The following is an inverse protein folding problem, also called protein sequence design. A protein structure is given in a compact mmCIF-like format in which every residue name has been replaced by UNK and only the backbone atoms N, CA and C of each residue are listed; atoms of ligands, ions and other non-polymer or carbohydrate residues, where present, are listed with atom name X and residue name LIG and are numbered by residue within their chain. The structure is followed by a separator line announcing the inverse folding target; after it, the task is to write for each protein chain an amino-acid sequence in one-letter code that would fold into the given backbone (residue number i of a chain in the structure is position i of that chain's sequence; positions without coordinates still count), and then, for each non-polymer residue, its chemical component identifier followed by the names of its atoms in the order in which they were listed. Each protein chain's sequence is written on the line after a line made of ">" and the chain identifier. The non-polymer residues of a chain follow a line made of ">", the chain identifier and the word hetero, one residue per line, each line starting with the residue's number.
data_IF_467432968147
#
_entry.id   IF_467432968147
#
_cell.length_a   1.000
_cell.length_b   1.000
_cell.length_c   1.000
_cell.angle_alpha   90.00
_cell.angle_beta   90.00
_cell.angle_gamma   90.00
#
_symmetry.space_group_name_H-M   'P 1'
#
loop_
_entity.id
_entity.type
_entity.pdbx_description
1 polymer ?
#
# COMPACT_ATOMS: atom_id res chain seq x y z
N UNK A 1 28.13 6.57 8.83
CA UNK A 1 28.10 5.53 8.00
C UNK A 1 28.13 5.69 6.80
N UNK A 2 27.92 4.95 5.64
CA UNK A 2 28.19 5.10 4.25
C UNK A 2 26.63 5.30 3.99
N UNK A 3 26.16 5.85 3.12
CA UNK A 3 25.09 5.88 1.77
C UNK A 3 24.68 4.38 1.54
N UNK A 4 23.44 3.98 1.67
CA UNK A 4 23.47 2.45 1.04
C UNK A 4 23.04 2.81 -0.20
N UNK A 5 24.01 1.53 -1.28
CA UNK A 5 23.62 1.42 -2.38
C UNK A 5 22.50 1.04 -3.38
N UNK A 6 22.11 1.66 -4.18
CA UNK A 6 20.96 1.82 -5.19
C UNK A 6 21.10 0.40 -5.06
N UNK A 7 21.80 -0.76 -5.44
CA UNK A 7 21.51 -2.34 -4.97
C UNK A 7 20.99 -2.76 -4.24
N UNK A 8 21.93 -2.51 -2.97
CA UNK A 8 21.55 -2.79 -1.57
C UNK A 8 20.14 -2.36 -1.56
N UNK A 9 19.90 -0.94 -1.90
CA UNK A 9 18.71 -0.74 -1.53
C UNK A 9 17.39 -1.72 -2.09
N UNK A 10 17.69 -1.48 -3.53
CA UNK A 10 16.36 -2.62 -4.49
C UNK A 10 16.43 -4.19 -3.73
N UNK A 11 17.54 -4.83 -3.02
CA UNK A 11 17.71 -5.63 -3.15
C UNK A 11 16.80 -6.16 -1.33
N UNK A 12 16.75 -5.08 -0.31
CA UNK A 12 16.10 -4.81 0.94
C UNK A 12 14.66 -5.11 1.02
N UNK A 13 14.20 -5.46 1.76
CA UNK A 13 13.02 -4.92 2.05
C UNK A 13 12.68 -4.11 3.30
N UNK A 14 12.41 -3.39 3.03
CA UNK A 14 11.35 -2.21 3.73
C UNK A 14 10.30 -1.90 4.06
N UNK A 15 9.79 -1.75 5.81
CA UNK A 15 8.78 -1.29 5.71
C UNK A 15 8.75 0.26 5.67
N UNK A 16 7.63 1.03 5.61
CA UNK A 16 7.00 1.97 5.37
C UNK A 16 8.07 3.11 6.00
N UNK A 17 7.75 2.57 7.68
CA UNK A 17 8.32 3.41 8.79
C UNK A 17 10.11 3.05 8.42
N UNK A 18 10.53 2.52 8.59
CA UNK A 18 12.07 1.95 7.72
C UNK A 18 11.94 3.26 6.81
N UNK A 19 11.62 3.26 5.40
CA UNK A 19 11.35 4.32 4.66
C UNK A 19 11.44 5.54 4.92
N UNK A 20 10.37 6.12 5.80
CA UNK A 20 10.76 7.08 6.30
C UNK A 20 11.72 7.62 6.82
N UNK A 21 12.25 6.75 7.67
CA UNK A 21 13.55 7.30 8.81
C UNK A 21 14.64 7.52 7.53
N UNK A 22 14.42 6.66 6.35
CA UNK A 22 15.56 6.89 5.45
C UNK A 22 15.52 8.07 4.62
N UNK A 23 14.21 8.55 4.10
CA UNK A 23 13.73 9.73 3.39
C UNK A 23 14.01 11.08 4.28
N UNK A 24 14.17 11.15 5.77
CA UNK A 24 14.42 12.02 6.92
C UNK A 24 16.02 11.86 7.08
N UNK A 25 17.10 10.97 6.83
CA UNK A 25 18.16 11.08 7.11
C UNK A 25 19.29 11.50 5.77
N UNK A 26 18.33 11.30 4.33
CA UNK A 26 18.29 11.94 3.17
C UNK A 26 17.73 13.30 3.00
N UNK A 27 17.08 13.85 3.64
CA UNK A 27 16.54 15.25 3.47
C UNK A 27 15.29 14.67 2.74
N UNK A 28 14.41 13.39 2.02
CA UNK A 28 13.81 13.69 1.16
C UNK A 28 12.23 13.92 1.79
N UNK A 29 11.16 13.80 0.54
CA UNK A 29 10.33 14.07 1.13
C UNK A 29 9.47 12.88 2.00
N UNK A 30 9.02 13.10 3.39
CA UNK A 30 8.78 12.23 4.34
C UNK A 30 7.17 11.17 4.34
N UNK A 31 5.79 12.28 3.59
CA UNK A 31 4.56 12.07 3.41
C UNK A 31 4.81 10.96 2.12
N UNK A 32 3.80 10.34 2.25
CA UNK A 32 3.21 9.30 1.15
C UNK A 32 2.94 7.91 1.16
N UNK A 33 2.49 7.33 0.30
CA UNK A 33 2.35 5.81 0.29
C UNK A 33 4.09 4.88 0.13
N UNK A 34 3.83 3.83 0.34
CA UNK A 34 5.09 2.96 0.79
C UNK A 34 5.96 3.35 -1.06
N UNK A 35 5.25 3.01 -1.86
CA UNK A 35 5.56 3.13 -3.42
C UNK A 35 6.65 4.57 -3.80
N UNK A 36 5.57 5.41 -3.31
CA UNK A 36 5.97 6.91 -3.60
C UNK A 36 7.61 7.34 -2.74
N UNK A 37 7.55 6.95 -1.85
CA UNK A 37 8.77 6.57 -0.51
C UNK A 37 9.86 6.09 -1.21
N UNK A 38 9.46 4.86 -1.62
CA UNK A 38 10.76 4.26 -2.70
C UNK A 38 11.46 4.90 -3.60
N UNK A 39 10.06 5.42 -4.39
CA UNK A 39 10.65 6.42 -5.41
C UNK A 39 11.33 7.40 -4.95
N UNK A 40 11.46 8.50 -4.26
CA UNK A 40 12.19 8.87 -3.73
C UNK A 40 13.66 8.77 -3.40
N UNK A 41 13.54 7.81 -2.62
CA UNK A 41 15.16 7.07 -2.43
C UNK A 41 15.53 6.42 -3.70
N UNK A 42 14.53 6.16 -4.69
CA UNK A 42 15.72 5.95 -5.83
C UNK A 42 16.06 6.90 -6.70
N UNK A 43 15.17 8.34 -7.02
CA UNK A 43 15.37 9.06 -7.37
C UNK A 43 17.16 9.51 -7.02
N UNK A 44 17.12 9.91 -5.21
CA UNK A 44 18.35 10.07 -4.47
C UNK A 44 19.59 8.71 -5.12
N UNK A 45 19.40 7.72 -5.02
CA UNK A 45 20.73 7.23 -4.53
C UNK A 45 21.10 6.79 -6.58
N UNK A 46 20.25 7.91 -7.40
CA UNK A 46 20.70 7.63 -8.87
C UNK A 46 21.23 9.24 -9.18
N UNK A 47 21.79 9.72 -7.84
CA UNK A 47 22.09 10.80 -7.80
C UNK A 47 21.50 12.39 -8.27
N UNK A 48 20.27 11.68 -8.31
CA UNK A 48 19.47 13.38 -8.71
C UNK A 48 19.43 14.02 -7.28
N UNK A 49 19.37 15.57 -7.35
CA UNK A 49 19.84 15.87 -6.37
C UNK A 49 18.53 16.46 -5.55
N UNK A 50 18.70 16.23 -4.49
CA UNK A 50 17.57 16.66 -2.89
C UNK A 50 16.32 17.36 -2.98
N UNK A 51 17.30 18.49 -4.13
CA UNK A 51 16.53 19.99 -4.12
C UNK A 51 15.25 19.62 -5.16
N UNK A 52 15.49 18.57 -6.18
CA UNK A 52 14.61 18.38 -7.22
C UNK A 52 13.53 17.24 -7.11
N UNK A 53 13.63 16.28 -5.92
CA UNK A 53 12.64 15.56 -5.31
C UNK A 53 11.77 16.06 -4.03
N UNK A 54 10.26 16.16 -5.21
CA UNK A 54 9.26 16.98 -4.45
C UNK A 54 8.13 15.77 -4.34
N UNK A 55 7.59 15.36 -3.43
CA UNK A 55 6.14 15.06 -2.78
C UNK A 55 5.76 14.68 -4.07
N UNK A 56 5.05 13.50 -4.52
CA UNK A 56 3.92 13.79 -5.55
C UNK A 56 2.62 14.23 -4.90
N UNK A 57 2.20 14.20 -4.00
CA UNK A 57 0.72 14.54 -3.34
C UNK A 57 0.97 15.68 -2.14
N UNK A 58 0.12 16.59 -2.52
CA UNK A 58 0.43 17.25 -0.95
C UNK A 58 -0.04 16.47 0.72
N UNK A 59 0.65 16.89 1.74
CA UNK A 59 0.03 16.08 2.93
C UNK A 59 -1.76 16.25 3.16
N UNK A 60 -2.22 15.57 4.20
CA UNK A 60 -3.84 15.77 3.92
C UNK A 60 -4.28 17.24 4.73
N UNK A 61 -5.18 17.56 4.50
CA UNK A 61 -5.82 18.60 5.42
C UNK A 61 -5.77 18.73 6.57
N UNK A 62 -5.38 19.33 7.66
CA UNK A 62 -5.67 19.32 9.03
C UNK A 62 -7.08 19.66 9.32
N UNK A 63 -8.22 20.55 8.50
CA UNK A 63 -9.42 20.43 8.73
C UNK A 63 -10.17 19.21 7.59
N UNK A 64 -10.53 18.16 8.39
CA UNK A 64 -11.43 16.81 7.51
C UNK A 64 -12.77 17.14 7.66
N UNK A 65 -13.59 16.68 6.45
CA UNK A 65 -14.57 16.84 6.90
C UNK A 65 -15.42 16.06 7.54
N UNK A 66 -16.25 16.43 8.72
CA UNK A 66 -17.53 15.29 9.10
C UNK A 66 -18.58 14.68 8.27
N UNK A 67 -19.22 13.72 8.81
CA UNK A 67 -20.12 13.18 7.92
C UNK A 67 -21.14 14.00 7.58
N UNK A 68 -21.94 14.88 7.89
CA UNK A 68 -23.05 16.22 7.33
C UNK A 68 -22.51 16.90 6.56
N UNK A 69 -21.08 16.77 6.44
CA UNK A 69 -20.42 17.98 5.09
C UNK A 69 -19.90 17.37 4.00
N UNK A 70 -19.68 15.42 4.02
CA UNK A 70 -19.61 14.76 3.11
C UNK A 70 -21.44 14.84 1.92
N UNK A 71 -21.02 15.22 0.63
CA UNK A 71 -21.73 15.00 -0.38
C UNK A 71 -21.30 14.50 -1.76
N UNK A 72 -22.54 14.01 -2.25
CA UNK A 72 -21.92 13.37 -3.92
C UNK A 72 -20.94 14.70 -4.59
N UNK A 73 -21.01 16.00 -4.32
CA UNK A 73 -20.68 16.92 -5.30
C UNK A 73 -19.62 17.40 -4.12
N UNK A 74 -19.18 16.85 -3.41
CA UNK A 74 -17.65 17.42 -2.06
C UNK A 74 -16.50 16.81 -3.37
N UNK A 75 -15.75 17.30 -3.75
CA UNK A 75 -14.64 17.39 -4.42
C UNK A 75 -13.41 16.56 -3.44
N UNK A 76 -12.28 15.73 -4.30
CA UNK A 76 -11.86 15.13 -3.66
C UNK A 76 -10.64 15.71 -3.42
N UNK A 77 -10.00 16.55 -4.02
CA UNK A 77 -9.10 17.48 -3.56
C UNK A 77 -9.09 18.85 -3.08
N UNK A 78 -8.67 19.43 -2.35
CA UNK A 78 -9.08 21.14 -1.91
C UNK A 78 -9.69 21.55 -0.93
N UNK A 79 -10.98 19.99 -0.72
CA UNK A 79 -12.26 20.49 -0.23
C UNK A 79 -12.43 19.45 1.41
N UNK A 80 -10.62 19.09 1.85
CA UNK A 80 -10.80 18.68 3.21
C UNK A 80 -11.01 17.11 2.87
N UNK A 81 -11.50 16.71 2.07
CA UNK A 81 -12.29 15.34 1.38
C UNK A 81 -10.68 14.21 2.14
N UNK A 82 -11.03 12.99 3.48
CA UNK A 82 -10.18 12.14 3.28
C UNK A 82 -10.97 10.52 3.62
N UNK A 83 -10.31 9.73 2.99
CA UNK A 83 -10.79 8.56 3.19
C UNK A 83 -10.33 8.05 5.09
N UNK A 84 -11.11 8.83 5.82
CA UNK A 84 -10.97 8.47 6.96
C UNK A 84 -12.51 7.73 7.78
N UNK A 85 -12.77 7.68 9.01
CA UNK A 85 -13.88 7.01 9.56
C UNK A 85 -15.34 7.34 9.05
N UNK A 86 -15.33 9.44 9.43
CA UNK A 86 -16.45 9.97 8.70
C UNK A 86 -17.02 9.38 6.98
N UNK A 87 -16.03 9.48 6.45
CA UNK A 87 -16.07 9.25 5.29
C UNK A 87 -16.62 7.79 4.68
N UNK A 88 -16.47 6.72 5.86
CA UNK A 88 -16.71 5.61 5.66
C UNK A 88 -17.83 5.25 6.26
N UNK A 89 -18.33 6.33 6.95
CA UNK A 89 -19.78 6.17 7.62
C UNK A 89 -20.58 6.66 6.93
N UNK A 90 -20.15 7.87 5.57
CA UNK A 90 -21.27 8.25 4.85
C UNK A 90 -21.46 7.13 3.63
N UNK A 91 -20.27 6.50 3.52
CA UNK A 91 -20.56 5.35 2.31
C UNK A 91 -21.46 4.50 2.78
N UNK A 92 -21.16 3.75 4.09
CA UNK A 92 -22.22 2.79 4.79
C UNK A 92 -23.30 3.49 4.64
N UNK A 93 -24.15 4.61 4.72
CA UNK A 93 -25.13 5.04 5.06
C UNK A 93 -25.36 5.05 3.40
N UNK A 94 -24.43 5.36 2.12
CA UNK A 94 -24.78 5.83 0.54
C UNK A 94 -25.39 4.04 -0.04
N UNK A 95 -24.58 3.38 0.64
CA UNK A 95 -24.64 1.73 -0.15
C UNK A 95 -25.52 1.21 0.67
N UNK A 96 -26.31 1.64 1.99
CA UNK A 96 -26.74 1.21 2.49
C UNK A 96 -26.61 -0.69 2.76
N UNK A 97 -25.05 -0.22 3.73
CA UNK A 97 -24.07 -1.80 4.53
C UNK A 97 -23.99 -1.05 5.76
N UNK A 98 -24.10 -2.06 6.51
CA UNK A 98 -23.26 -1.91 8.09
C UNK A 98 -21.74 -1.33 8.19
N UNK A 99 -21.26 -2.26 7.26
CA UNK A 99 -19.76 -1.85 7.35
C UNK A 99 -19.47 -1.98 5.76
N UNK A 100 -19.02 -0.15 5.89
CA UNK A 100 -18.03 -0.16 4.62
C UNK A 100 -16.43 -0.16 4.31
N UNK A 101 -16.34 -0.69 3.26
CA UNK A 101 -14.33 -0.92 2.94
C UNK A 101 -14.30 -0.20 1.95
N UNK A 102 -13.24 0.85 2.12
CA UNK A 102 -12.54 1.29 0.56
C UNK A 102 -11.83 0.47 -0.20
N UNK A 103 -12.22 0.12 -1.67
CA UNK A 103 -11.42 -0.58 -2.28
C UNK A 103 -10.39 0.06 -3.07
N UNK A 104 -9.32 -0.68 -3.71
CA UNK A 104 -8.38 -0.43 -4.53
C UNK A 104 -8.31 0.65 -5.07
N UNK A 105 -9.65 0.52 -5.65
CA UNK A 105 -10.15 0.94 -6.57
C UNK A 105 -10.00 2.70 -6.56
N UNK A 106 -11.00 3.08 -5.29
CA UNK A 106 -11.73 4.16 -5.16
C UNK A 106 -9.69 4.69 -4.42
N UNK A 107 -9.24 4.00 -3.57
CA UNK A 107 -7.87 4.43 -3.36
C UNK A 107 -6.74 4.86 -4.53
N UNK A 108 -6.55 4.28 -5.16
CA UNK A 108 -6.16 4.51 -7.00
C UNK A 108 -6.27 6.21 -7.63
N UNK A 109 -7.61 6.01 -7.98
CA UNK A 109 -8.54 7.10 -8.44
C UNK A 109 -8.38 8.41 -7.50
N UNK A 110 -8.37 8.25 -5.95
CA UNK A 110 -8.83 9.64 -5.34
C UNK A 110 -6.89 9.75 -5.69
N UNK A 111 -6.04 9.20 -5.27
CA UNK A 111 -4.06 9.55 -5.58
C UNK A 111 -3.82 10.13 -6.37
N UNK A 112 -4.34 9.24 -7.60
CA UNK A 112 -4.74 10.24 -9.23
C UNK A 112 -5.28 11.50 -9.48
N UNK A 113 -5.96 11.83 -9.02
CA UNK A 113 -6.85 12.99 -8.65
C UNK A 113 -5.51 13.82 -7.77
N UNK A 114 -5.04 13.66 -6.69
CA UNK A 114 -3.84 13.84 -5.90
C UNK A 114 -2.76 14.33 -6.31
N UNK A 115 -2.33 13.45 -7.26
CA UNK A 115 -0.69 13.64 -8.25
C UNK A 115 -1.22 14.69 -9.16
N UNK A 116 -2.10 14.63 -9.79
CA UNK A 116 -2.80 15.72 -11.09
C UNK A 116 -3.43 16.98 -10.33
N UNK A 117 -3.33 16.96 -9.24
CA UNK A 117 -3.84 17.99 -8.94
C UNK A 117 -5.56 18.47 -9.02
N UNK A 118 -6.18 17.53 -9.23
CA UNK A 118 -7.58 17.29 -10.43
C UNK A 118 -8.66 17.90 -8.93
N UNK A 119 -9.00 19.01 -8.73
CA UNK A 119 -9.87 19.98 -7.87
C UNK A 119 -11.17 19.46 -8.70
N UNK A 120 -11.73 18.74 -9.86
CA UNK A 120 -12.81 18.52 -10.14
C UNK A 120 -13.54 17.37 -9.97
N UNK A 121 -12.97 16.63 -9.75
CA UNK A 121 -13.32 15.15 -9.31
C UNK A 121 -14.37 15.00 -8.14
N UNK A 122 -15.46 14.80 -8.13
CA UNK A 122 -15.98 14.43 -6.89
C UNK A 122 -16.42 13.09 -6.09
N UNK A 123 -16.93 13.39 -5.22
CA UNK A 123 -17.10 11.63 -4.50
C UNK A 123 -18.11 10.94 -5.68
N UNK A 124 -19.43 11.61 -6.37
CA UNK A 124 -19.75 11.03 -7.29
C UNK A 124 -19.47 10.62 -8.24
N UNK A 125 -18.67 11.00 -8.61
CA UNK A 125 -17.17 10.62 -10.10
C UNK A 125 -16.60 9.30 -9.45
N UNK A 126 -16.32 9.66 -8.12
CA UNK A 126 -15.41 8.46 -7.78
C UNK A 126 -16.13 7.32 -7.89
N UNK A 127 -17.60 7.26 -7.32
CA UNK A 127 -18.38 6.09 -6.94
C UNK A 127 -18.58 5.65 -8.81
N UNK A 128 -19.30 6.80 -9.38
CA UNK A 128 -19.34 6.17 -11.05
C UNK A 128 -18.16 5.73 -11.44
N UNK A 129 -16.98 6.45 -11.37
CA UNK A 129 -15.87 5.92 -12.10
C UNK A 129 -15.75 4.30 -11.44
N UNK A 130 -15.48 4.17 -10.53
CA UNK A 130 -15.47 2.67 -9.73
C UNK A 130 -16.44 1.45 -10.06
N UNK A 131 -17.89 1.59 -10.06
CA UNK A 131 -18.88 1.49 -11.10
C UNK A 131 -18.25 1.18 -12.18
N UNK A 132 -18.06 1.81 -12.81
CA UNK A 132 -18.11 1.23 -14.74
C UNK A 132 -16.29 0.57 -14.52
N UNK A 133 -15.73 0.99 -13.72
CA UNK A 133 -13.62 0.18 -13.70
C UNK A 133 -14.94 -1.32 -13.52
N UNK A 134 -15.61 -1.91 -12.12
CA UNK A 134 -16.10 -2.87 -11.76
C UNK A 134 -17.10 -3.54 -13.26
N UNK A 135 -17.46 -2.90 -13.71
CA UNK A 135 -18.20 -3.54 -15.48
C UNK A 135 -17.12 -3.93 -16.30
N UNK A 136 -15.66 -3.17 -16.39
CA UNK A 136 -15.21 -3.47 -17.79
C UNK A 136 -14.08 -4.51 -17.20
N UNK A 137 -14.35 -5.36 -16.44
CA UNK A 137 -13.58 -6.36 -16.01
C UNK A 137 -11.66 -6.20 -16.01
N UNK A 138 -11.12 -4.84 -16.62
CA UNK A 138 -10.39 -5.01 -16.98
C UNK A 138 -9.18 -4.05 -16.02
N UNK A 139 -9.64 -3.53 -15.01
CA UNK A 139 -9.13 -3.00 -14.09
C UNK A 139 -8.45 -3.50 -13.01
N UNK A 140 -8.43 -5.31 -12.95
CA UNK A 140 -7.18 -5.94 -12.48
C UNK A 140 -6.44 -6.07 -13.04
N UNK A 141 -6.46 -5.50 -14.17
CA UNK A 141 -4.88 -5.35 -14.95
C UNK A 141 -4.12 -3.94 -14.52
N UNK A 142 -5.12 -3.31 -14.76
CA UNK A 142 -4.65 -1.81 -14.36
C UNK A 142 -3.80 -1.63 -12.98
N UNK A 143 -4.64 -2.09 -12.40
CA UNK A 143 -4.65 -2.03 -11.15
C UNK A 143 -2.79 -2.85 -10.56
N UNK A 144 -2.62 -3.46 -11.34
CA UNK A 144 -1.43 -4.91 -10.83
C UNK A 144 -0.14 -3.86 -11.12
N UNK A 145 -0.22 -3.02 -12.69
CA UNK A 145 0.64 -2.53 -12.99
C UNK A 145 0.84 -1.00 -12.19
N UNK A 146 0.35 -0.84 -10.61
CA UNK A 146 0.61 0.09 -10.47
C UNK A 146 1.63 0.20 -9.11
N UNK A 147 2.74 1.33 -8.87
CA UNK A 147 3.66 1.17 -8.37
C UNK A 147 3.41 0.83 -6.83
N UNK A 148 1.96 0.85 -6.42
CA UNK A 148 1.65 0.48 -4.95
C UNK A 148 1.36 -1.21 -4.65
N UNK A 149 0.87 -1.49 -5.68
CA UNK A 149 0.77 -3.17 -5.63
C UNK A 149 2.01 -3.78 -5.72
N UNK A 150 3.26 -3.54 -6.17
CA UNK A 150 4.71 -3.67 -6.48
C UNK A 150 5.38 -3.96 -4.93
N UNK A 151 4.65 -2.51 -3.29
CA UNK A 151 5.00 -2.92 -2.45
C UNK A 151 3.97 -3.85 -1.57
N UNK A 152 3.44 -4.43 -2.33
CA UNK A 152 2.25 -5.50 -1.14
C UNK A 152 3.27 -6.64 -1.13
N UNK A 153 4.27 -6.91 -0.92
CA UNK A 153 5.17 -7.91 -1.40
C UNK A 153 4.80 -9.22 0.49
N UNK A 154 4.71 -8.68 1.68
CA UNK A 154 4.43 -9.01 2.41
C UNK A 154 2.53 -9.71 2.43
N UNK A 155 1.52 -8.98 2.29
CA UNK A 155 0.36 -9.54 1.60
C UNK A 155 0.36 -10.68 0.77
N UNK A 156 1.05 -10.49 -0.03
CA UNK A 156 0.99 -11.39 -0.89
C UNK A 156 1.78 -12.61 -0.59
N UNK A 157 2.48 -12.52 0.32
CA UNK A 157 3.36 -13.95 0.67
C UNK A 157 2.19 -14.74 1.51
N UNK A 158 2.12 -13.75 2.64
CA UNK A 158 0.69 -14.26 4.10
C UNK A 158 -0.23 -15.07 2.73
N UNK A 159 -0.86 -14.44 1.99
CA UNK A 159 -1.76 -14.68 1.19
C UNK A 159 -1.70 -15.76 0.41
N UNK A 160 -0.40 -15.80 -0.59
CA UNK A 160 0.11 -17.03 -1.06
C UNK A 160 0.46 -18.46 -0.31
N UNK A 161 0.98 -18.64 1.07
CA UNK A 161 1.05 -19.14 1.93
C UNK A 161 -0.20 -19.31 2.47
N UNK A 162 -1.18 -18.78 3.24
CA UNK A 162 -2.49 -19.12 3.64
C UNK A 162 -3.18 -20.23 2.63
N UNK A 163 -3.32 -19.95 0.92
CA UNK A 163 -3.85 -20.46 -0.07
C UNK A 163 -3.12 -22.06 -0.22
N UNK A 164 -1.99 -22.33 0.46
CA UNK A 164 -1.23 -23.04 0.14
C UNK A 164 -1.61 -24.44 0.88
N UNK A 165 -1.60 -25.65 0.21
CA UNK A 165 -2.04 -26.56 1.17
C UNK A 165 -1.30 -27.14 2.31
N UNK A 166 -0.02 -26.80 2.39
CA UNK A 166 0.96 -27.06 2.78
C UNK A 166 0.47 -26.02 4.36
N UNK A 167 -0.30 -25.24 4.36
CA UNK A 167 -0.29 -24.22 5.42
C UNK A 167 -1.21 -24.91 6.29
N UNK A 168 -2.41 -25.58 5.74
CA UNK A 168 -3.45 -26.06 6.10
C UNK A 168 -3.08 -27.23 7.56
N UNK A 169 -1.53 -27.68 7.81
CA UNK A 169 -0.93 -28.31 8.34
C UNK A 169 -0.66 -27.27 10.13
N UNK A 170 -0.70 -26.40 10.15
CA UNK A 170 -0.33 -25.36 10.87
C UNK A 170 -2.04 -24.53 11.49
N UNK A 171 -1.75 -24.42 12.74
CA UNK A 171 -3.27 -23.60 13.67
C UNK A 171 -2.57 -22.54 13.52
N UNK A 172 -1.76 -22.10 13.73
CA UNK A 172 -1.57 -20.29 13.61
C UNK A 172 -0.42 -20.13 12.33
N UNK A 173 -1.22 -20.13 11.43
CA UNK A 173 -0.88 -19.64 9.78
C UNK A 173 -0.35 -18.04 10.17
N UNK A 174 -0.70 -17.30 11.27
CA UNK A 174 0.00 -16.22 10.56
C UNK A 174 1.23 -16.14 10.89
N UNK A 175 1.19 -16.71 12.33
CA UNK A 175 2.31 -16.76 13.12
C UNK A 175 3.72 -17.64 12.31
N UNK A 176 3.23 -18.55 11.48
CA UNK A 176 4.16 -19.32 11.11
C UNK A 176 4.60 -18.56 9.45
N UNK A 177 3.82 -18.06 8.98
CA UNK A 177 3.72 -17.02 7.43
C UNK A 177 4.89 -15.69 8.20
N UNK A 178 4.86 -15.10 9.25
CA UNK A 178 5.36 -14.13 10.15
C UNK A 178 6.88 -14.59 9.89
N UNK A 179 7.40 -15.78 10.60
CA UNK A 179 8.48 -16.69 10.88
C UNK A 179 9.16 -16.99 9.32
N UNK A 180 8.65 -17.28 8.20
CA UNK A 180 8.87 -17.46 7.07
C UNK A 180 9.63 -16.32 6.18
N UNK A 181 8.64 -15.35 6.58
CA UNK A 181 8.89 -13.69 5.77
C UNK A 181 9.89 -13.36 6.35
N UNK A 182 10.39 -13.68 7.57
CA UNK A 182 11.52 -12.74 8.43
C UNK A 182 12.98 -13.59 7.78
N UNK A 183 12.75 -14.70 7.87
CA UNK A 183 14.12 -15.46 7.15
C UNK A 183 14.22 -14.94 5.39
N UNK A 184 13.00 -14.92 5.17
CA UNK A 184 12.97 -14.37 3.12
C UNK A 184 13.62 -13.25 3.19
N UNK A 185 13.11 -12.00 3.83
CA UNK A 185 13.06 -10.88 3.65
C UNK A 185 15.14 -10.96 4.49
N UNK A 186 15.67 -11.70 5.51
CA UNK A 186 16.84 -11.25 5.35
C UNK A 186 18.13 -12.12 4.60
N UNK A 187 17.31 -13.11 3.60
CA UNK A 187 17.75 -13.58 2.70
C UNK A 187 18.09 -12.96 1.32
N UNK A 188 18.93 -13.36 0.10
CA UNK A 188 18.60 -12.33 -0.93
C UNK A 188 17.60 -13.67 -2.01
N UNK A 189 16.83 -13.83 -1.24
CA UNK A 189 15.93 -14.86 -2.10
C UNK A 189 14.67 -13.91 -3.14
N UNK A 190 14.08 -14.24 -3.60
CA UNK A 190 12.77 -13.26 -4.05
C UNK A 190 11.84 -13.81 -3.03
N UNK A 191 11.40 -12.27 -2.82
CA UNK A 191 10.52 -11.95 -1.11
C UNK A 191 9.02 -12.68 -1.68
N UNK A 192 8.73 -13.87 -2.13
CA UNK A 192 7.34 -14.45 -2.43
C UNK A 192 7.48 -15.83 -1.79
N UNK A 193 6.24 -16.10 -0.82
CA UNK A 193 6.03 -17.65 -0.50
C UNK A 193 6.86 -18.87 -1.69
N UNK A 194 7.34 -20.02 -1.29
CA UNK A 194 7.55 -20.97 -2.06
C UNK A 194 7.45 -22.34 -0.66
N UNK A 195 7.01 -23.67 -1.15
CA UNK A 195 6.60 -24.45 -0.34
C UNK A 195 7.97 -24.80 0.30
N UNK A 196 9.30 -25.10 -0.31
CA UNK A 196 10.21 -25.29 0.17
C UNK A 196 10.65 -24.22 1.69
N UNK A 197 10.29 -23.42 1.81
CA UNK A 197 10.18 -22.57 2.92
C UNK A 197 10.06 -23.19 4.03
N UNK A 198 8.94 -24.09 3.84
CA UNK A 198 8.41 -25.17 5.51
C UNK A 198 9.59 -26.04 5.81
N UNK A 199 10.06 -26.85 4.66
CA UNK A 199 11.51 -27.65 5.08
C UNK A 199 12.48 -26.99 5.58
N UNK A 200 12.77 -26.01 4.76
CA UNK A 200 13.77 -25.04 5.00
C UNK A 200 14.14 -24.32 6.48
N UNK A 201 12.81 -24.00 7.08
CA UNK A 201 12.89 -23.60 8.46
C UNK A 201 11.86 -24.26 9.49
N UNK A 202 11.51 -25.57 9.36
CA UNK A 202 10.79 -26.29 9.80
C UNK A 202 10.88 -26.31 11.61
N UNK A 203 12.61 -26.21 11.68
CA UNK A 203 12.60 -26.11 13.22
C UNK A 203 12.40 -25.12 13.96
N UNK A 204 11.93 -23.73 13.07
CA UNK A 204 11.35 -22.50 13.58
C UNK A 204 9.62 -22.37 13.90
N UNK A 205 9.02 -23.83 12.98
CA UNK A 205 7.61 -23.43 12.53
C UNK A 205 7.25 -24.79 13.42
N UNK A 206 7.70 -25.58 13.78
CA UNK A 206 7.19 -27.20 13.97
C UNK A 206 6.28 -27.10 15.26
N UNK A 207 6.36 -26.28 15.77
CA UNK A 207 5.56 -25.83 17.32
C UNK A 207 4.49 -25.32 16.67
N UNK A 208 4.01 -24.62 15.71
CA UNK A 208 2.89 -24.53 15.62
C UNK A 208 2.15 -25.33 14.36
N UNK A 209 2.57 -26.74 14.36
CA UNK A 209 1.65 -27.97 13.73
C UNK A 209 0.61 -28.29 14.29
N UNK A 210 -0.40 -28.87 14.24
CA UNK A 210 -1.84 -29.35 14.48
C UNK A 210 -1.67 -30.71 14.89
#
# INVERSE_FOLDING_TARGET
>A
MQPLTLKQFNETYFYKTELVQLCQRYRLPTYGTKAELNNYIRLYLRGQPVNTIRPVRVPRSKNQLKLEEITLNTKLVGSGFSFNDEARKFFAHYFDVAQFSFTKEMAALKRQAEATQDTNMSVGDLISECQKLAQLKQYNQIIQRTPEEQTYQWNNFVKAFCQSPESQQFSQKLKVASILWHHVKQSKRVKKYTPDLINLYVSDIRQFHN
#
